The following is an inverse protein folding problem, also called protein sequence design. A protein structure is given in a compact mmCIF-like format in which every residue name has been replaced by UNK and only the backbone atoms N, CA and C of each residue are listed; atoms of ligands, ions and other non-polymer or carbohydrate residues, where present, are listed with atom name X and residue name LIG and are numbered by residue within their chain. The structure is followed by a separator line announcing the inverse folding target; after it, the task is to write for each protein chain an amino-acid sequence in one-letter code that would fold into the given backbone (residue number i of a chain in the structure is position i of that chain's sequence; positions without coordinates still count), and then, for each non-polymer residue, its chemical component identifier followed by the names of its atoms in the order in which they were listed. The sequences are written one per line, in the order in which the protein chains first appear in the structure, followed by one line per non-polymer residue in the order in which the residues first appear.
data_IF_509086113069
#
_entry.id   IF_509086113069
#
_cell.length_a   1.000
_cell.length_b   1.000
_cell.length_c   1.000
_cell.angle_alpha   90.00
_cell.angle_beta   90.00
_cell.angle_gamma   90.00
#
_symmetry.space_group_name_H-M   'P 1'
#
loop_
_entity.id
_entity.type
_entity.pdbx_description
1 polymer ?
#
# COMPACT_ATOMS: atom_id res chain seq x y z
N UNK A 1 5.22 37.84 -14.98
CA UNK A 1 6.03 37.01 -13.95
C UNK A 1 4.89 37.44 -12.79
N UNK A 2 3.83 36.22 -12.54
CA UNK A 2 3.80 36.04 -11.24
C UNK A 2 4.18 35.38 -10.58
N UNK A 3 5.06 35.26 -9.46
CA UNK A 3 5.87 34.34 -8.24
C UNK A 3 4.30 34.30 -7.40
N UNK A 4 4.67 32.73 -7.66
CA UNK A 4 3.92 32.19 -6.77
C UNK A 4 4.11 31.69 -5.71
N UNK A 5 4.53 32.42 -4.40
CA UNK A 5 4.77 31.99 -2.91
C UNK A 5 4.09 30.92 -2.19
N UNK A 6 4.61 29.89 -2.66
CA UNK A 6 4.25 28.40 -1.74
C UNK A 6 4.30 28.85 -0.63
N UNK A 7 2.86 28.93 0.38
CA UNK A 7 2.48 29.54 1.49
C UNK A 7 2.75 28.12 2.32
N UNK A 8 3.73 28.33 3.74
CA UNK A 8 3.99 27.51 4.61
C UNK A 8 2.55 26.59 4.99
N UNK A 9 2.21 25.38 5.35
CA UNK A 9 1.59 24.77 5.73
C UNK A 9 0.60 25.57 7.28
N UNK A 10 -0.74 25.47 7.10
CA UNK A 10 -0.79 26.52 8.49
C UNK A 10 -1.31 25.02 9.61
N UNK A 11 -1.39 25.51 10.55
CA UNK A 11 -1.25 24.62 12.03
C UNK A 11 -2.84 23.77 11.54
N UNK A 12 -3.82 24.16 11.22
CA UNK A 12 -4.60 23.47 10.31
C UNK A 12 -4.29 22.50 9.35
N UNK A 13 -3.45 22.66 8.77
CA UNK A 13 -3.13 21.36 7.43
C UNK A 13 -2.33 20.53 8.33
N UNK A 14 -1.32 20.67 9.32
CA UNK A 14 -0.55 19.67 9.91
C UNK A 14 -1.35 18.96 10.47
N UNK A 15 -2.43 19.56 11.56
CA UNK A 15 -3.28 19.07 12.39
C UNK A 15 -3.98 17.81 11.43
N UNK A 16 -4.46 18.09 10.16
CA UNK A 16 -5.09 17.26 9.30
C UNK A 16 -4.16 16.35 8.91
N UNK A 17 -3.02 16.35 8.80
CA UNK A 17 -2.19 15.51 8.27
C UNK A 17 -1.63 14.50 9.34
N UNK A 18 -1.78 14.87 10.55
CA UNK A 18 -1.44 14.16 11.70
C UNK A 18 -2.32 13.27 11.82
N UNK A 19 -3.70 13.56 12.44
CA UNK A 19 -4.86 13.07 12.79
C UNK A 19 -5.02 11.98 11.13
N UNK A 20 -4.88 12.15 10.02
CA UNK A 20 -4.60 11.02 9.10
C UNK A 20 -3.71 10.55 9.06
N UNK A 21 -2.91 10.14 9.67
CA UNK A 21 -1.65 9.67 10.37
C UNK A 21 -2.09 8.59 11.06
N UNK A 22 -2.72 8.73 12.15
CA UNK A 22 -2.93 8.40 13.60
C UNK A 22 -4.45 7.62 13.00
N UNK A 23 -5.01 7.08 12.09
CA UNK A 23 -6.20 6.76 11.53
C UNK A 23 -5.24 5.53 10.86
N UNK A 24 -4.06 5.89 9.66
CA UNK A 24 -3.40 4.65 8.94
C UNK A 24 -2.71 3.71 9.75
N UNK A 25 -1.96 3.99 10.77
CA UNK A 25 -1.10 3.20 11.66
C UNK A 25 -2.12 2.50 12.43
N UNK A 26 -3.20 3.12 13.49
CA UNK A 26 -4.19 2.51 13.85
C UNK A 26 -4.80 1.27 13.27
N UNK A 27 -5.48 1.65 12.03
CA UNK A 27 -5.96 0.64 10.83
C UNK A 27 -4.58 -0.33 10.42
N UNK A 28 -3.82 -0.07 10.20
CA UNK A 28 -2.48 -1.03 9.81
C UNK A 28 -2.07 -2.54 11.33
N UNK A 29 -2.50 -1.37 12.22
CA UNK A 29 -2.44 -2.66 13.78
C UNK A 29 -3.73 -3.36 13.56
N UNK A 30 -4.95 -2.80 13.62
CA UNK A 30 -6.28 -3.51 13.63
C UNK A 30 -6.47 -4.57 12.52
N UNK A 31 -5.99 -4.36 11.58
CA UNK A 31 -5.70 -5.44 10.03
C UNK A 31 -4.76 -6.69 10.54
N UNK A 32 -3.73 -6.19 10.89
CA UNK A 32 -2.26 -7.18 11.58
C UNK A 32 -3.38 -8.17 12.59
N UNK A 33 -4.05 -7.33 13.78
CA UNK A 33 -4.64 -8.20 14.64
C UNK A 33 -5.88 -9.57 14.00
N UNK A 34 -6.98 -8.54 13.68
CA UNK A 34 -8.25 -9.44 13.39
C UNK A 34 -8.76 -9.38 11.61
N UNK A 35 -7.31 -9.17 10.64
CA UNK A 35 -7.41 -9.17 9.30
C UNK A 35 -8.65 -8.50 8.99
N UNK A 36 -8.08 -7.45 7.49
CA UNK A 36 -9.12 -6.73 6.46
C UNK A 36 -10.26 -7.30 6.65
N UNK A 37 -10.83 -8.43 6.77
CA UNK A 37 -12.50 -8.61 6.93
C UNK A 37 -13.44 -8.40 7.79
N UNK A 38 -13.09 -8.77 8.59
CA UNK A 38 -13.60 -8.68 10.46
C UNK A 38 -13.14 -7.26 10.97
N UNK A 39 -12.16 -6.71 10.57
CA UNK A 39 -11.75 -5.29 11.27
C UNK A 39 -13.17 -4.16 10.70
N UNK A 40 -13.51 -3.27 11.59
CA UNK A 40 -14.52 -2.08 11.31
C UNK A 40 -13.85 -1.11 11.31
N UNK A 41 -14.39 0.04 11.23
CA UNK A 41 -14.38 1.48 10.40
C UNK A 41 -14.24 1.87 12.43
N UNK A 42 -15.04 1.02 13.12
CA UNK A 42 -15.23 1.47 14.46
C UNK A 42 -13.86 0.98 15.17
N UNK A 43 -13.31 -0.31 15.13
CA UNK A 43 -11.97 -0.76 16.00
C UNK A 43 -11.11 0.09 15.37
N UNK A 44 -10.74 1.01 14.02
CA UNK A 44 -10.03 1.80 13.60
C UNK A 44 -10.56 3.50 14.24
N UNK A 45 -10.78 3.39 14.73
CA UNK A 45 -11.45 4.53 15.31
C UNK A 45 -11.16 4.44 16.91
N UNK A 46 -11.45 3.25 17.36
CA UNK A 46 -11.29 3.78 18.86
C UNK A 46 -9.88 3.67 19.03
N UNK A 47 -8.96 2.64 18.29
CA UNK A 47 -7.61 2.34 18.03
C UNK A 47 -6.74 4.07 18.14
N UNK A 48 -7.18 4.38 16.99
CA UNK A 48 -6.55 5.71 16.76
C UNK A 48 -7.14 6.83 17.48
N UNK A 49 -7.72 6.44 18.59
CA UNK A 49 -8.55 7.76 19.83
C UNK A 49 -9.64 8.97 18.78
N UNK A 50 -10.63 8.44 17.90
CA UNK A 50 -10.85 9.50 16.97
C UNK A 50 -11.88 9.08 16.67
N UNK A 51 -13.40 10.18 16.63
CA UNK A 51 -14.40 9.75 15.80
C UNK A 51 -14.51 9.47 14.49
N UNK A 52 -16.03 8.68 14.78
CA UNK A 52 -16.70 8.20 13.61
C UNK A 52 -16.59 8.87 12.34
N UNK A 53 -16.69 10.61 12.64
CA UNK A 53 -16.94 11.39 12.08
C UNK A 53 -15.61 12.29 11.77
N UNK A 54 -14.55 12.31 12.30
CA UNK A 54 -13.30 12.11 11.90
C UNK A 54 -13.05 11.54 10.62
N UNK A 55 -12.97 10.23 10.95
CA UNK A 55 -12.64 9.17 9.83
C UNK A 55 -13.29 9.74 8.64
N UNK A 56 -14.35 9.97 8.29
CA UNK A 56 -14.79 10.11 7.32
C UNK A 56 -14.78 11.53 6.40
N UNK A 57 -14.08 12.59 6.91
CA UNK A 57 -13.46 13.75 6.95
C UNK A 57 -12.41 12.98 6.06
N UNK A 58 -11.47 12.19 6.36
CA UNK A 58 -10.14 11.65 5.81
C UNK A 58 -10.09 10.69 5.09
N UNK A 59 -11.07 9.58 5.02
CA UNK A 59 -11.25 8.45 4.41
C UNK A 59 -12.77 8.11 4.32
N UNK A 60 -13.07 7.60 2.77
CA UNK A 60 -14.78 7.38 2.70
C UNK A 60 -14.71 5.64 3.28
N UNK A 61 -14.12 4.79 3.26
CA UNK A 61 -14.09 3.44 3.51
C UNK A 61 -13.03 3.21 4.11
N UNK A 62 -13.10 1.74 4.80
CA UNK A 62 -11.65 1.01 5.36
C UNK A 62 -10.93 0.33 4.33
N UNK A 63 -11.31 0.28 3.00
CA UNK A 63 -10.69 0.23 1.67
C UNK A 63 -9.88 1.20 1.02
N UNK A 64 -9.99 2.54 1.39
CA UNK A 64 -9.19 3.77 1.21
C UNK A 64 -8.49 3.44 1.84
N UNK A 65 -8.20 3.26 3.27
CA UNK A 65 -6.89 3.46 4.25
C UNK A 65 -6.12 2.75 3.97
N UNK A 66 -6.66 0.75 3.36
CA UNK A 66 -5.64 -0.31 2.77
C UNK A 66 -5.03 -0.08 1.63
N UNK A 67 -5.78 0.97 0.83
CA UNK A 67 -5.00 1.42 -0.49
C UNK A 67 -4.04 2.38 -0.07
N UNK A 68 -4.08 3.09 0.53
CA UNK A 68 -3.15 4.06 1.21
C UNK A 68 -1.90 3.55 1.69
N UNK A 69 -2.46 2.45 2.79
CA UNK A 69 -0.82 1.34 3.39
C UNK A 69 -0.32 0.58 2.26
N UNK A 70 -0.98 0.03 1.17
CA UNK A 70 -0.58 -0.17 -0.18
C UNK A 70 0.31 0.53 -0.52
N UNK A 71 0.08 2.11 -1.05
CA UNK A 71 1.25 2.97 -1.40
C UNK A 71 2.29 2.93 -0.40
N UNK A 72 2.18 2.91 0.85
CA UNK A 72 3.12 3.55 1.93
C UNK A 72 4.12 2.13 1.76
N UNK A 73 3.35 0.92 1.87
CA UNK A 73 4.32 -0.38 2.10
C UNK A 73 5.18 -0.57 0.38
N UNK A 74 4.57 -0.62 -0.62
CA UNK A 74 4.52 -0.75 -2.34
C UNK A 74 6.22 0.23 -2.52
N UNK A 75 5.70 2.02 -2.00
CA UNK A 75 5.93 2.82 -2.70
C UNK A 75 6.55 3.49 -1.59
N UNK A 76 7.73 3.01 -0.54
CA UNK A 76 8.46 3.58 -0.16
C UNK A 76 9.92 3.97 -1.25
N UNK A 77 9.99 4.96 -1.59
CA UNK A 77 10.84 5.95 -2.24
C UNK A 77 12.32 5.09 -2.26
N UNK A 78 12.46 3.96 -1.96
CA UNK A 78 13.40 3.06 -1.42
C UNK A 78 13.13 1.59 -1.41
N UNK A 79 12.00 1.43 -2.23
CA UNK A 79 11.84 0.18 -2.70
C UNK A 79 12.78 -0.34 -4.32
N UNK A 80 13.18 -1.01 -3.94
CA UNK A 80 14.40 -1.11 -5.15
C UNK A 80 13.79 -1.68 -6.85
N UNK A 81 12.85 -2.51 -5.82
CA UNK A 81 11.57 -2.72 -7.05
C UNK A 81 10.93 -2.02 -8.23
N UNK A 82 10.27 -0.56 -7.54
CA UNK A 82 9.99 0.71 -8.46
C UNK A 82 11.21 1.49 -8.40
N UNK A 83 12.22 1.60 -7.77
CA UNK A 83 13.78 2.13 -8.38
C UNK A 83 13.89 1.91 -9.70
N UNK A 84 14.20 0.48 -10.06
CA UNK A 84 14.66 -0.60 -11.02
C UNK A 84 13.52 0.08 -12.14
N UNK A 85 12.04 -0.02 -11.97
CA UNK A 85 11.02 0.51 -13.03
C UNK A 85 11.53 1.88 -13.55
N UNK A 86 11.56 3.33 -12.55
CA UNK A 86 12.23 4.21 -12.91
C UNK A 86 13.21 4.07 -13.49
N UNK A 87 14.20 3.46 -13.75
CA UNK A 87 15.21 3.77 -14.27
C UNK A 87 15.39 2.82 -15.65
N UNK A 88 14.47 1.92 -16.11
CA UNK A 88 14.01 1.72 -17.42
C UNK A 88 14.10 2.54 -18.20
N UNK A 89 14.56 2.81 -19.58
CA UNK A 89 14.46 3.86 -20.57
C UNK A 89 13.81 3.13 -21.42
N UNK A 90 12.30 2.78 -21.98
CA UNK A 90 12.03 2.26 -23.34
C UNK A 90 11.99 0.96 -22.67
N UNK A 91 10.89 0.36 -21.87
CA UNK A 91 11.16 -0.96 -21.06
C UNK A 91 10.90 -1.84 -21.94
N UNK A 92 11.17 -3.29 -22.05
CA UNK A 92 11.17 -4.27 -22.90
C UNK A 92 9.81 -5.69 -22.33
N UNK A 93 9.55 -5.93 -23.13
CA UNK A 93 8.62 -7.07 -22.45
C UNK A 93 9.00 -8.05 -21.26
N UNK A 94 10.42 -8.32 -21.61
CA UNK A 94 10.91 -9.11 -20.47
C UNK A 94 11.08 -8.25 -19.04
N UNK A 95 11.82 -6.70 -19.25
CA UNK A 95 11.71 -6.30 -18.33
C UNK A 95 10.38 -5.64 -17.74
N UNK A 96 9.19 -5.72 -18.08
CA UNK A 96 7.89 -5.83 -17.41
C UNK A 96 7.65 -7.05 -16.82
N UNK A 97 8.30 -8.63 -17.31
CA UNK A 97 8.27 -9.30 -16.89
C UNK A 97 8.84 -9.89 -15.38
N UNK A 98 10.49 -9.35 -15.53
CA UNK A 98 11.00 -9.07 -13.95
C UNK A 98 10.51 -8.36 -13.31
N UNK A 99 9.80 -6.84 -13.85
CA UNK A 99 9.53 -6.14 -12.77
C UNK A 99 8.42 -6.94 -11.73
N UNK A 100 7.23 -7.73 -12.49
CA UNK A 100 6.19 -8.66 -12.32
C UNK A 100 6.20 -9.75 -11.17
N UNK A 101 7.57 -10.29 -12.14
CA UNK A 101 8.00 -11.78 -10.87
C UNK A 101 8.69 -10.50 -9.47
N UNK A 102 9.14 -9.67 -9.81
CA UNK A 102 10.04 -9.42 -8.72
C UNK A 102 9.23 -8.94 -7.96
N UNK A 103 8.20 -8.27 -8.02
CA UNK A 103 7.25 -7.63 -6.85
C UNK A 103 6.40 -8.86 -6.61
N UNK A 104 5.50 -9.87 -7.17
CA UNK A 104 5.00 -11.05 -6.51
C UNK A 104 6.34 -11.61 -5.57
N UNK A 105 7.88 -11.63 -5.65
CA UNK A 105 8.49 -12.30 -5.04
C UNK A 105 8.98 -11.75 -3.82
N UNK A 106 8.80 -10.74 -3.46
CA UNK A 106 8.90 -9.41 -2.47
C UNK A 106 7.45 -9.89 -1.75
N UNK A 107 6.42 -9.31 -2.26
CA UNK A 107 4.62 -10.28 -1.63
C UNK A 107 5.20 -11.42 -0.63
N UNK A 108 5.52 -12.72 -1.44
CA UNK A 108 5.59 -13.50 -0.70
C UNK A 108 6.62 -13.31 0.33
N UNK A 109 7.59 -12.53 0.42
CA UNK A 109 8.43 -12.05 1.89
C UNK A 109 7.89 -11.28 2.52
N UNK A 110 6.72 -11.09 2.52
CA UNK A 110 5.91 -10.08 3.63
C UNK A 110 5.00 -10.98 4.83
N UNK A 111 5.35 -11.48 5.90
CA UNK A 111 4.65 -12.34 6.77
C UNK A 111 2.95 -11.84 6.85
N UNK A 112 2.63 -10.24 6.61
CA UNK A 112 1.70 -9.73 7.23
C UNK A 112 0.77 -9.04 6.52
N UNK A 113 0.66 -9.70 4.82
CA UNK A 113 -0.24 -9.36 3.86
C UNK A 113 -1.15 -10.41 4.33
N UNK A 114 -2.34 -9.14 4.50
CA UNK A 114 -3.69 -10.30 4.51
C UNK A 114 -4.38 -11.04 3.38
N UNK A 115 -4.55 -12.57 3.57
CA UNK A 115 -5.16 -13.29 2.39
C UNK A 115 -6.32 -12.05 1.38
N UNK A 116 -6.59 -11.04 2.10
CA UNK A 116 -7.29 -10.37 1.59
C UNK A 116 -6.97 -8.87 0.26
N UNK A 117 -5.45 -9.18 0.31
CA UNK A 117 -4.91 -8.91 -0.93
C UNK A 117 -3.70 -9.20 -1.57
N UNK A 118 -3.79 -10.16 -0.92
CA UNK A 118 -2.99 -11.69 -2.04
C UNK A 118 -4.29 -11.59 -3.41
N UNK A 119 -3.92 -11.50 -4.74
CA UNK A 119 -4.84 -11.96 -5.74
C UNK A 119 -5.53 -13.04 -5.47
N UNK A 120 -6.92 -13.04 -6.08
CA UNK A 120 -8.00 -13.97 -5.89
C UNK A 120 -7.20 -15.62 -5.70
N UNK A 121 -7.47 -16.88 -5.12
CA UNK A 121 -6.91 -18.07 -5.74
C UNK A 121 -7.05 -17.91 -7.31
N UNK A 122 -7.85 -17.39 -7.91
CA UNK A 122 -7.60 -17.28 -9.30
C UNK A 122 -6.93 -17.08 -9.70
N UNK A 123 -6.82 -15.46 -9.96
CA UNK A 123 -5.78 -15.08 -9.82
C UNK A 123 -4.36 -15.20 -9.49
N UNK A 124 -4.47 -15.82 -8.83
CA UNK A 124 -2.42 -16.62 -8.86
C UNK A 124 -2.21 -17.70 -9.56
N UNK A 125 -3.46 -18.33 -10.31
CA UNK A 125 -3.50 -19.33 -11.02
C UNK A 125 -3.24 -19.13 -12.72
N UNK A 126 -3.62 -17.68 -12.91
CA UNK A 126 -4.26 -17.05 -13.96
C UNK A 126 -2.86 -16.55 -14.34
N UNK A 127 -1.94 -16.13 -13.36
CA UNK A 127 -0.31 -15.39 -13.30
C UNK A 127 0.61 -16.67 -13.03
N UNK A 128 0.23 -17.71 -12.71
CA UNK A 128 1.29 -18.73 -12.69
C UNK A 128 1.45 -19.34 -13.90
N UNK A 129 0.21 -19.43 -14.67
CA UNK A 129 0.78 -20.04 -16.16
C UNK A 129 1.08 -18.98 -17.29
N UNK A 130 1.10 -17.59 -16.95
CA UNK A 130 1.43 -16.58 -17.37
C UNK A 130 2.80 -16.07 -17.15
N UNK A 131 3.57 -16.46 -16.39
CA UNK A 131 5.06 -15.99 -15.66
C UNK A 131 5.75 -17.42 -16.12
N UNK A 132 5.56 -18.55 -16.25
CA UNK A 132 6.09 -20.12 -16.83
C UNK A 132 6.70 -20.59 -15.26
N UNK A 133 7.24 -21.73 -15.51
CA UNK A 133 8.14 -22.33 -13.90
C UNK A 133 9.56 -21.40 -13.53
N UNK A 134 9.42 -20.93 -12.55
CA UNK A 134 10.32 -20.49 -11.83
C UNK A 134 11.79 -20.88 -11.93
N UNK A 135 12.56 -20.17 -12.98
CA UNK A 135 14.29 -20.93 -12.47
C UNK A 135 14.59 -19.69 -11.58
N UNK A 136 15.49 -20.22 -10.33
CA UNK A 136 15.50 -19.70 -9.02
C UNK A 136 17.24 -19.68 -9.36
N UNK A 137 18.06 -18.84 -9.82
CA UNK A 137 19.45 -19.23 -9.45
C UNK A 137 20.00 -19.35 -7.84
N UNK A 138 20.38 -20.73 -7.91
CA UNK A 138 20.93 -21.38 -6.38
C UNK A 138 21.94 -20.26 -6.09
N UNK A 139 22.18 -19.69 -5.21
CA UNK A 139 23.40 -19.05 -4.53
C UNK A 139 23.79 -19.96 -3.50
#
# INVERSE_FOLDING_TARGET
MVSTRERAPSLRDEQKRFTRQRLIDAAKEVFADVGYAAATIEDITRAAGASRATFYLHFKSKATIVNELFLQVLLPESNEIYERLHQLTAPTRDDVRAFVADTFAYWDRIPTVPAAVAPTRRGWAALHDLLGPRRFPRR
#
